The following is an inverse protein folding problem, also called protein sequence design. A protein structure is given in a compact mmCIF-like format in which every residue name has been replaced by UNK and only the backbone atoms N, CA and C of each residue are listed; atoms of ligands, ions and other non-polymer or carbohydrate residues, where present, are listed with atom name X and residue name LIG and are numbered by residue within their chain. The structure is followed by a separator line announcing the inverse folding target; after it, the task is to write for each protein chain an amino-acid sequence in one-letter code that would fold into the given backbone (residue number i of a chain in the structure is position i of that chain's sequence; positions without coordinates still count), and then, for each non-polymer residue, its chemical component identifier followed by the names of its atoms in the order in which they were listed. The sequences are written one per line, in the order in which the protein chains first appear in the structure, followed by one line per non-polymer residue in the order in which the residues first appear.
data_IF_716403797614
#
_entry.id   IF_716403797614
#
_cell.length_a   1.000
_cell.length_b   1.000
_cell.length_c   1.000
_cell.angle_alpha   90.00
_cell.angle_beta   90.00
_cell.angle_gamma   90.00
#
_symmetry.space_group_name_H-M   'P 1'
#
loop_
_entity.id
_entity.type
_entity.pdbx_description
1 polymer ?
#
# COMPACT_ATOMS: atom_id res chain seq x y z
N UNK A 1 -7.67 14.42 1.74
CA UNK A 1 -7.89 12.43 1.42
C UNK A 1 -7.18 12.02 -0.08
N UNK A 2 -6.28 11.79 0.20
CA UNK A 2 -5.68 11.13 -1.63
C UNK A 2 -6.19 9.92 -1.67
N UNK A 3 -6.81 9.82 -2.72
CA UNK A 3 -8.06 9.01 -3.25
C UNK A 3 -6.96 7.76 -3.57
N UNK A 4 -6.75 6.44 -2.71
CA UNK A 4 -6.72 5.09 -3.24
C UNK A 4 -6.70 4.81 -5.05
N UNK A 5 -7.11 5.62 -6.10
CA UNK A 5 -7.54 5.29 -7.21
C UNK A 5 -6.68 5.86 -8.30
N UNK A 6 -5.25 5.99 -7.89
CA UNK A 6 -4.38 6.41 -9.09
C UNK A 6 -3.20 5.43 -8.89
N UNK A 7 -3.06 4.16 -8.93
CA UNK A 7 -1.42 3.03 -8.70
C UNK A 7 -1.43 3.42 -9.81
N UNK A 8 -1.32 3.91 -11.15
CA UNK A 8 -1.21 4.32 -11.94
C UNK A 8 0.20 5.19 -12.18
N UNK A 9 -0.52 6.80 -11.56
CA UNK A 9 0.07 7.81 -11.18
C UNK A 9 1.38 7.42 -10.45
N UNK A 10 1.06 7.00 -9.20
CA UNK A 10 1.93 6.06 -8.19
C UNK A 10 3.10 5.39 -8.98
N UNK A 11 3.12 4.39 -9.62
CA UNK A 11 3.83 3.83 -10.54
C UNK A 11 4.64 4.23 -11.49
N UNK A 12 3.86 5.71 -12.53
CA UNK A 12 4.79 6.64 -13.07
C UNK A 12 5.90 7.16 -11.97
N UNK A 13 5.28 7.47 -10.76
CA UNK A 13 5.97 8.28 -10.21
C UNK A 13 7.74 7.37 -9.43
N UNK A 14 7.09 6.39 -9.03
CA UNK A 14 8.17 5.31 -9.16
C UNK A 14 9.08 4.90 -10.20
N UNK A 15 8.81 5.60 -11.35
CA UNK A 15 9.63 4.70 -12.77
C UNK A 15 9.27 3.46 -12.90
N UNK A 16 8.17 3.33 -12.82
CA UNK A 16 7.38 2.02 -13.70
C UNK A 16 6.53 2.54 -14.77
N UNK A 17 6.41 3.38 -15.84
CA UNK A 17 5.56 3.86 -16.36
C UNK A 17 4.71 2.54 -17.50
N UNK A 18 5.08 1.56 -17.36
CA UNK A 18 4.08 0.69 -17.63
C UNK A 18 3.83 -0.67 -16.89
N UNK A 19 3.29 -0.40 -15.59
CA UNK A 19 3.01 -1.48 -14.92
C UNK A 19 1.63 -2.12 -15.12
N UNK A 20 1.40 -3.63 -14.78
CA UNK A 20 0.38 -4.67 -15.50
C UNK A 20 -0.34 -4.72 -14.06
N UNK A 21 -0.93 -4.06 -13.41
CA UNK A 21 -2.37 -4.60 -12.25
C UNK A 21 -2.01 -5.43 -11.71
N UNK A 22 -2.26 -7.24 -12.77
CA UNK A 22 -2.00 -8.04 -12.24
C UNK A 22 -0.69 -8.65 -11.96
N UNK A 23 0.08 -7.91 -11.94
CA UNK A 23 1.58 -8.42 -11.72
C UNK A 23 1.73 -7.77 -10.26
N UNK A 24 1.04 -6.73 -9.62
CA UNK A 24 0.98 -6.21 -8.04
C UNK A 24 0.30 -6.46 -7.48
N UNK A 25 0.42 -6.19 -6.26
CA UNK A 25 -0.56 -6.38 -4.85
C UNK A 25 -0.23 -5.87 -4.11
N UNK A 26 -1.31 -4.80 -3.32
CA UNK A 26 -1.64 -3.95 -2.37
C UNK A 26 -1.67 -4.38 -1.28
N UNK A 27 -0.95 -4.65 0.04
CA UNK A 27 -1.09 -5.19 1.49
C UNK A 27 -1.22 -3.89 2.13
N UNK A 28 -2.21 -4.28 3.00
CA UNK A 28 -2.53 -3.36 4.03
C UNK A 28 -2.05 -4.26 5.13
N UNK A 29 -1.64 -3.56 6.13
CA UNK A 29 -1.10 -4.79 7.52
C UNK A 29 -1.08 -3.44 8.80
N UNK A 30 -1.84 -3.83 9.85
CA UNK A 30 -1.96 -3.11 10.75
C UNK A 30 -1.31 -3.75 12.01
N UNK A 31 -0.91 -3.14 13.17
CA UNK A 31 -0.53 -3.55 14.07
C UNK A 31 -1.08 -2.82 15.55
N UNK A 32 -0.91 -3.11 16.64
CA UNK A 32 -1.23 -1.64 17.90
C UNK A 32 -0.88 -0.31 17.72
N UNK A 33 0.10 -0.34 16.81
CA UNK A 33 1.03 1.12 16.89
C UNK A 33 1.16 1.69 15.53
N UNK A 34 0.74 1.00 14.79
CA UNK A 34 0.90 1.86 13.25
C UNK A 34 0.19 0.83 12.47
N UNK A 35 -0.48 1.68 11.34
CA UNK A 35 -1.22 1.05 9.99
C UNK A 35 -0.14 0.87 8.85
N UNK A 36 0.39 0.04 8.26
CA UNK A 36 1.25 0.30 7.10
C UNK A 36 0.50 -0.10 5.78
N UNK A 37 1.17 0.25 4.78
CA UNK A 37 0.01 -0.16 3.59
C UNK A 37 1.78 -0.55 2.51
N UNK A 38 2.11 -1.67 1.65
CA UNK A 38 3.24 -1.84 1.31
C UNK A 38 2.58 -2.68 -0.50
N UNK A 39 3.66 -2.01 -1.65
CA UNK A 39 3.43 -2.51 -2.56
C UNK A 39 4.02 -4.12 -3.12
N UNK A 40 3.64 -5.04 -3.75
CA UNK A 40 4.57 -6.04 -3.47
C UNK A 40 4.41 -6.95 -5.43
N UNK A 41 5.62 -7.11 -5.83
CA UNK A 41 5.13 -8.13 -7.15
C UNK A 41 5.18 -9.41 -6.65
N UNK A 42 4.36 -9.66 -7.39
CA UNK A 42 3.68 -11.44 -7.21
C UNK A 42 4.83 -12.08 -7.51
N UNK A 43 5.83 -11.99 -8.23
CA UNK A 43 7.04 -12.89 -8.63
C UNK A 43 8.27 -12.56 -7.07
N UNK A 44 7.69 -11.84 -6.60
CA UNK A 44 8.83 -11.51 -5.61
C UNK A 44 9.85 -11.37 -6.16
N UNK A 45 10.51 -10.95 -7.27
CA UNK A 45 11.33 -10.51 -8.10
C UNK A 45 11.65 -8.98 -7.42
N UNK A 46 10.71 -8.35 -6.87
CA UNK A 46 11.14 -6.60 -6.63
C UNK A 46 11.12 -6.66 -4.83
N UNK A 47 11.39 -6.02 -4.73
CA UNK A 47 11.71 -5.58 -2.87
C UNK A 47 10.11 -5.06 -2.30
N UNK A 48 9.42 -5.04 -1.51
CA UNK A 48 8.24 -4.71 -1.24
C UNK A 48 8.28 -2.92 -1.01
N UNK A 49 7.27 -1.80 -1.86
CA UNK A 49 7.37 -0.33 -1.84
C UNK A 49 6.63 -0.01 -0.94
N UNK A 50 6.83 0.82 0.08
CA UNK A 50 6.19 1.13 1.30
C UNK A 50 5.69 2.83 0.30
N UNK A 51 3.92 2.53 0.73
CA UNK A 51 2.66 3.34 0.13
C UNK A 51 2.40 4.40 0.57
N UNK A 52 1.74 3.64 1.96
CA UNK A 52 1.47 4.40 3.00
C UNK A 52 1.70 3.76 4.71
N UNK A 53 2.10 4.78 5.24
CA UNK A 53 2.32 4.57 6.94
C UNK A 53 1.92 5.87 7.92
N UNK A 54 0.78 4.97 8.83
CA UNK A 54 -0.10 5.85 9.77
C UNK A 54 0.63 5.73 11.19
N UNK A 55 0.79 6.01 12.01
CA UNK A 55 0.79 5.60 13.20
C UNK A 55 -0.56 6.50 14.17
N UNK A 56 -1.38 7.17 13.04
CA UNK A 56 -2.47 7.47 13.90
C UNK A 56 -3.39 6.42 14.83
N UNK A 57 -4.04 6.47 16.29
CA UNK A 57 -4.46 5.40 16.88
C UNK A 57 -5.92 5.29 16.33
N UNK A 58 -6.43 6.20 16.23
CA UNK A 58 -8.10 6.32 15.36
C UNK A 58 -8.14 5.56 13.96
N UNK A 59 -6.87 5.92 13.54
CA UNK A 59 -7.31 5.06 12.11
C UNK A 59 -6.62 3.28 12.27
N UNK A 60 -5.93 3.38 13.19
CA UNK A 60 -5.64 1.70 13.45
C UNK A 60 -6.55 1.35 14.14
N UNK A 61 -7.96 1.96 14.94
CA UNK A 61 -8.78 1.09 15.83
C UNK A 61 -9.74 1.04 14.83
N UNK A 62 -9.94 2.17 13.85
CA UNK A 62 -10.87 2.01 12.45
C UNK A 62 -10.68 0.66 11.61
N UNK A 63 -9.45 0.81 11.50
CA UNK A 63 -9.20 -1.00 11.17
C UNK A 63 -8.94 -2.05 11.43
N UNK A 64 -8.66 -1.96 12.75
CA UNK A 64 -8.88 -2.96 13.42
C UNK A 64 -10.10 -3.32 14.03
N UNK A 65 -11.55 -2.54 14.01
CA UNK A 65 -12.48 -2.85 14.41
C UNK A 65 -13.48 -3.01 13.44
N UNK A 66 -12.57 -3.51 12.21
CA UNK A 66 -13.61 -3.97 10.82
C UNK A 66 -12.89 -5.38 10.30
N UNK A 67 -11.73 -5.63 11.14
CA UNK A 67 -11.00 -7.07 10.89
C UNK A 67 -11.35 -7.66 11.23
#
# INVERSE_FOLDING_TARGET
MSSMHNIHGLMEELGYPVYNSTEWRLSIGSSKRSLNCDFFHNDNLFSAVPVGHSVCEEDIKRVIAIS
#
